data_IF_958470241228
#
_entry.id   IF_958470241228
#
_cell.length_a   1.000
_cell.length_b   1.000
_cell.length_c   1.000
_cell.angle_alpha   90.00
_cell.angle_beta   90.00
_cell.angle_gamma   90.00
#
_symmetry.space_group_name_H-M   'P 1'
#
loop_
_entity.id
_entity.type
_entity.pdbx_description
1 polymer ?
#
# COMPACT_ATOMS: atom_id res chain seq x y z
N UNK A 1 10.94 -9.74 -6.56
CA UNK A 1 10.34 -10.55 -5.80
C UNK A 1 8.97 -10.47 -4.98
N UNK A 2 7.90 -11.07 -5.39
CA UNK A 2 7.03 -11.30 -4.38
C UNK A 2 7.59 -11.32 -3.07
N UNK A 3 8.27 -12.30 -2.85
CA UNK A 3 8.96 -12.40 -1.23
C UNK A 3 9.61 -11.48 -1.26
N UNK A 4 9.62 -10.43 -1.64
CA UNK A 4 10.51 -9.48 -0.85
C UNK A 4 9.02 -8.14 -0.72
N UNK A 5 7.73 -8.64 -1.36
CA UNK A 5 6.72 -7.31 -1.07
C UNK A 5 6.45 -8.34 0.48
N UNK A 6 6.05 -9.68 0.35
CA UNK A 6 5.46 -10.02 1.56
C UNK A 6 6.51 -10.48 2.96
N UNK A 7 7.98 -9.71 2.69
CA UNK A 7 9.11 -10.29 3.42
C UNK A 7 8.82 -8.46 4.31
N UNK A 8 8.27 -7.71 3.56
CA UNK A 8 8.48 -6.00 3.66
C UNK A 8 6.79 -5.87 4.85
N UNK A 9 5.83 -7.13 5.09
CA UNK A 9 5.15 -6.59 5.65
C UNK A 9 4.51 -7.80 7.28
N UNK A 10 6.04 -8.11 7.42
CA UNK A 10 6.05 -8.86 8.67
C UNK A 10 5.20 -9.99 8.82
N UNK A 11 4.37 -10.49 8.01
CA UNK A 11 3.36 -11.84 7.97
C UNK A 11 1.91 -11.18 7.51
N UNK A 12 1.55 -10.11 7.77
CA UNK A 12 0.19 -9.34 7.99
C UNK A 12 -0.27 -9.59 6.26
N UNK A 13 0.25 -10.56 5.46
CA UNK A 13 -0.16 -10.41 4.33
C UNK A 13 -0.81 -12.04 3.94
N UNK A 14 -2.43 -11.77 3.55
CA UNK A 14 -2.85 -12.77 3.22
C UNK A 14 -3.02 -13.21 1.74
N UNK A 15 -2.40 -13.00 0.93
CA UNK A 15 -2.19 -13.10 0.01
C UNK A 15 -1.51 -12.64 -1.12
N UNK A 16 -0.92 -12.21 -2.04
CA UNK A 16 0.01 -11.42 -3.19
C UNK A 16 0.08 -11.92 -4.11
N UNK A 17 -0.83 -11.44 -5.69
CA UNK A 17 -0.90 -11.74 -6.67
C UNK A 17 0.02 -10.66 -7.82
N UNK A 18 -0.03 -11.41 -8.73
CA UNK A 18 1.00 -10.22 -9.54
C UNK A 18 0.10 -10.98 -11.45
N UNK A 19 -0.25 -9.85 -12.17
CA UNK A 19 -0.64 -9.47 -13.04
C UNK A 19 -0.85 -8.10 -14.10
N UNK A 20 -0.63 -8.35 -15.07
CA UNK A 20 -1.43 -7.12 -16.08
C UNK A 20 -0.33 -6.07 -15.93
N UNK A 21 0.91 -6.03 -15.39
CA UNK A 21 1.86 -4.94 -14.92
C UNK A 21 0.92 -4.27 -12.98
N UNK A 22 0.51 -4.95 -12.35
CA UNK A 22 -0.17 -4.91 -11.26
C UNK A 22 -0.02 -5.57 -10.12
N UNK A 23 0.43 -5.00 -8.69
CA UNK A 23 0.78 -5.83 -7.77
C UNK A 23 -0.08 -5.95 -6.94
N UNK A 24 -1.19 -6.65 -6.75
CA UNK A 24 -2.02 -6.77 -5.54
C UNK A 24 -1.74 -7.47 -4.60
N UNK A 25 -2.23 -6.99 -2.69
CA UNK A 25 -1.79 -7.34 -1.68
C UNK A 25 -3.08 -7.39 -1.30
N UNK A 26 -3.46 -8.30 -0.36
CA UNK A 26 -4.31 -8.36 0.22
C UNK A 26 -3.88 -8.87 2.08
N UNK A 27 -4.41 -7.37 2.74
CA UNK A 27 -3.82 -7.58 3.96
C UNK A 27 -5.33 -8.26 4.66
N UNK A 28 -4.82 -8.36 6.17
CA UNK A 28 -5.59 -8.54 7.41
C UNK A 28 -6.26 -8.04 8.23
N UNK A 29 -5.65 -6.21 8.52
CA UNK A 29 -5.74 -5.43 9.19
C UNK A 29 -5.36 -4.45 8.59
N UNK A 30 -5.98 -3.23 8.47
CA UNK A 30 -5.86 -2.00 8.32
C UNK A 30 -4.23 -0.70 8.81
N UNK A 31 -4.09 -1.38 9.82
CA UNK A 31 -2.43 -0.92 10.06
C UNK A 31 -1.53 -1.25 9.30
N UNK A 32 -1.46 -3.14 9.04
CA UNK A 32 -0.98 -3.41 8.01
C UNK A 32 -0.84 -2.76 6.48
N UNK A 33 -2.38 -2.53 6.02
CA UNK A 33 -2.48 -1.98 4.97
C UNK A 33 -1.84 -0.75 4.92
N UNK A 34 -2.19 0.18 5.62
CA UNK A 34 -1.55 1.57 5.87
C UNK A 34 0.01 1.60 5.87
N UNK A 35 0.52 0.61 6.62
CA UNK A 35 2.15 1.00 6.95
C UNK A 35 2.53 0.47 5.10
N UNK A 36 2.14 -0.21 4.92
CA UNK A 36 2.35 -1.02 3.25
C UNK A 36 1.97 0.38 2.59
N UNK A 37 1.11 0.85 2.26
CA UNK A 37 1.25 2.62 1.77
C UNK A 37 1.92 3.12 2.03
N UNK A 38 2.22 3.51 3.19
CA UNK A 38 3.16 4.39 3.50
C UNK A 38 4.54 3.80 2.92
N UNK A 39 4.82 2.70 2.77
CA UNK A 39 6.28 2.24 2.59
C UNK A 39 6.42 1.92 0.79
N UNK A 40 5.16 1.83 0.38
CA UNK A 40 5.18 1.41 -0.68
C UNK A 40 4.61 3.33 -1.94
N UNK A 41 4.58 4.41 -1.01
CA UNK A 41 4.76 5.26 -1.64
C UNK A 41 2.83 5.46 -2.27
N UNK A 42 2.07 5.11 -1.78
CA UNK A 42 0.85 4.69 -2.36
C UNK A 42 0.06 6.04 -2.30
N UNK A 43 -0.56 6.85 -3.22
CA UNK A 43 -1.36 8.34 -3.04
C UNK A 43 -2.82 8.26 -2.72
N UNK A 44 -3.14 7.58 -3.08
CA UNK A 44 -4.33 7.07 -3.38
C UNK A 44 -5.44 6.14 -2.33
N UNK A 45 -6.52 6.38 -2.02
CA UNK A 45 -6.70 5.74 -1.32
C UNK A 45 -8.86 5.88 -2.10
N UNK A 46 -9.27 3.91 -1.97
CA UNK A 46 -10.93 4.43 -2.30
C UNK A 46 -11.39 3.37 -1.42
N UNK A 47 -12.38 4.02 -0.95
CA UNK A 47 -13.15 3.03 0.26
C UNK A 47 -14.13 2.92 -0.34
N UNK A 48 -14.52 1.26 -0.20
CA UNK A 48 -16.02 0.48 -0.47
C UNK A 48 -16.78 0.25 0.45
N UNK A 49 -17.85 1.30 0.93
CA UNK A 49 -19.08 1.12 1.24
C UNK A 49 -19.74 -1.03 1.52
N UNK A 50 -19.55 -1.55 2.92
CA UNK A 50 -20.70 -2.54 2.80
C UNK A 50 -22.01 -2.67 2.08
N UNK A 51 -22.12 -3.51 1.56
CA UNK A 51 -23.56 -3.63 0.77
C UNK A 51 -23.79 -4.82 1.68
N UNK A 52 -25.28 -5.62 1.36
CA UNK A 52 -26.12 -6.96 1.73
C UNK A 52 -25.45 -7.65 1.57
N UNK A 53 -24.71 -7.35 0.38
CA UNK A 53 -23.67 -9.20 0.04
C UNK A 53 -22.34 -8.92 0.18
N UNK A 54 -21.36 -7.75 0.73
CA UNK A 54 -20.25 -7.66 0.74
C UNK A 54 -19.89 -6.47 1.85
N UNK A 55 -18.99 -7.30 2.41
CA UNK A 55 -18.34 -6.29 2.95
C UNK A 55 -17.71 -5.75 3.15
N UNK A 56 -17.55 -4.48 3.72
CA UNK A 56 -16.47 -2.74 2.92
C UNK A 56 -15.31 -3.58 3.38
N UNK A 57 -14.28 -2.55 2.20
CA UNK A 57 -12.95 -2.91 2.32
C UNK A 57 -12.23 -1.51 2.06
N UNK A 58 -11.38 -1.21 1.67
CA UNK A 58 -10.45 0.19 1.19
C UNK A 58 -9.37 -0.48 0.34
N UNK A 59 -9.20 0.00 -0.58
CA UNK A 59 -8.25 0.15 -1.44
C UNK A 59 -6.74 1.14 -1.39
N UNK A 60 -5.75 0.75 -1.13
CA UNK A 60 -4.23 1.50 -1.39
C UNK A 60 -3.76 1.57 -2.73
N UNK A 61 -3.84 2.03 -3.00
CA UNK A 61 -3.15 2.23 -4.63
C UNK A 61 -2.09 3.61 -5.48
N UNK A 62 -1.62 3.40 -5.67
CA UNK A 62 -0.31 4.18 -6.50
C UNK A 62 0.79 3.45 -7.60
N UNK A 63 1.68 4.47 -8.01
CA UNK A 63 2.45 3.75 -9.29
C UNK A 63 2.09 4.45 -10.47
N UNK A 64 2.78 5.02 -11.41
CA UNK A 64 2.67 5.34 -12.86
C UNK A 64 3.42 4.28 -13.72
N UNK A 65 3.10 3.77 -15.52
CA UNK A 65 3.91 3.51 -15.78
C UNK A 65 5.25 4.25 -16.19
N UNK A 66 6.68 4.02 -15.83
CA UNK A 66 6.95 2.42 -16.47
C UNK A 66 6.52 1.70 -15.18
N UNK A 67 6.44 1.82 -14.04
CA UNK A 67 6.13 1.40 -13.13
C UNK A 67 5.13 0.34 -12.78
N UNK A 68 5.91 -0.72 -12.04
CA UNK A 68 4.43 -1.69 -11.73
C UNK A 68 3.28 -1.18 -10.43
N UNK A 69 2.02 -0.85 -10.89
CA UNK A 69 0.83 -0.27 -10.40
C UNK A 69 1.09 -1.25 -8.68
N UNK A 70 1.17 -0.71 -7.85
CA UNK A 70 0.75 -1.81 -6.59
C UNK A 70 -0.84 -0.85 -6.19
N UNK A 71 -1.73 -2.23 -5.49
CA UNK A 71 -3.30 -2.41 -4.79
C UNK A 71 -2.63 -3.10 -3.35
N UNK A 72 -3.31 -2.14 -2.34
CA UNK A 72 -3.05 -3.41 -0.67
C UNK A 72 -4.54 -2.94 -0.76
N UNK A 73 -5.13 -4.00 -0.31
CA UNK A 73 -6.60 -4.43 -0.02
C UNK A 73 -6.30 -4.47 1.32
N UNK A 74 -7.22 -4.01 2.29
CA UNK A 74 -7.77 -4.42 3.62
C UNK A 74 -9.45 -4.46 3.65
N UNK A 75 -9.67 -5.68 4.19
CA UNK A 75 -11.17 -6.02 4.17
C UNK A 75 -11.73 -5.78 5.79
N UNK A 76 -13.03 -5.29 5.86
CA UNK A 76 -13.41 -5.74 7.53
C UNK A 76 -13.53 -4.40 8.05
N UNK A 77 -13.04 -3.57 8.42
CA UNK A 77 -12.73 -2.70 9.88
C UNK A 77 -12.95 -1.08 9.30
N UNK A 78 -13.11 -1.04 8.36
CA UNK A 78 -13.36 0.33 7.11
C UNK A 78 -13.10 1.66 8.66
N UNK A 79 -12.16 1.80 8.99
CA UNK A 79 -11.23 2.70 10.18
C UNK A 79 -11.34 4.11 9.25
N UNK A 80 -11.62 5.46 9.36
CA UNK A 80 -11.17 6.43 8.56
C UNK A 80 -10.02 6.28 8.79
N UNK A 81 -8.97 6.66 7.13
CA UNK A 81 -7.31 6.20 7.35
C UNK A 81 -6.67 7.58 8.92
N UNK A 82 -5.92 6.83 9.44
CA UNK A 82 -5.34 7.69 10.82
C UNK A 82 -4.46 8.87 10.42
N UNK A 83 -3.88 8.78 9.29
CA UNK A 83 -3.22 9.15 8.50
C UNK A 83 -2.94 9.95 7.17
N UNK A 84 -2.67 10.88 6.80
CA UNK A 84 -2.76 11.52 5.21
C UNK A 84 -1.66 10.76 5.06
N UNK A 85 -1.68 10.26 3.50
CA UNK A 85 -0.72 9.37 2.97
C UNK A 85 0.39 10.27 3.15
N UNK A 86 1.78 9.99 3.00
CA UNK A 86 2.99 10.23 3.18
C UNK A 86 3.06 11.56 2.27
N UNK A 87 2.56 13.48 2.74
CA UNK A 87 3.20 14.35 2.15
C UNK A 87 4.29 14.07 1.20
N UNK A 88 4.42 14.18 0.09
CA UNK A 88 5.61 14.00 -0.89
C UNK A 88 6.93 14.74 -0.15
N UNK A 89 6.73 16.11 0.32
CA UNK A 89 8.04 15.80 0.89
C UNK A 89 8.61 15.21 2.02
N UNK A 90 8.13 14.59 2.57
CA UNK A 90 8.81 13.27 3.63
C UNK A 90 9.59 12.36 2.42
N UNK A 91 9.09 12.38 1.21
CA UNK A 91 9.66 10.96 0.17
C UNK A 91 11.47 11.86 -0.62
N UNK A 92 10.98 12.78 -0.66
CA UNK A 92 11.98 14.04 -1.05
C UNK A 92 13.34 13.70 0.16
N UNK A 93 13.28 14.03 1.14
CA UNK A 93 13.94 13.60 2.38
C UNK A 93 14.84 13.14 2.21
N UNK A 94 14.40 11.50 2.35
CA UNK A 94 14.66 10.28 1.66
C UNK A 94 15.72 10.28 0.74
N UNK A 95 15.30 10.65 -0.40
CA UNK A 95 15.98 10.11 -1.38
C UNK A 95 16.92 11.64 -1.33
N UNK A 96 17.14 12.56 -0.82
CA UNK A 96 18.95 13.38 -0.87
C UNK A 96 19.51 13.21 0.53
N UNK A 97 18.88 11.84 1.58
CA UNK A 97 19.77 11.49 2.24
C UNK A 97 20.42 10.18 1.74
N UNK A 98 19.56 9.63 0.58
CA UNK A 98 20.50 8.36 0.21
C UNK A 98 21.05 9.07 -0.44
N UNK A 99 21.17 9.97 -1.75
CA UNK A 99 22.12 10.73 -2.73
C UNK A 99 23.44 11.57 -1.14
N UNK A 100 23.30 11.96 -0.19
CA UNK A 100 24.01 12.52 0.48
C UNK A 100 25.32 11.21 1.55
N UNK A 101 24.37 9.95 1.55
CA UNK A 101 25.21 8.93 2.29
C UNK A 101 25.95 8.22 1.44
N UNK A 102 25.74 8.51 -0.13
CA UNK A 102 26.69 7.96 -2.05
C UNK A 102 27.84 8.38 -1.69
N UNK A 103 27.94 9.31 -1.11
CA UNK A 103 29.45 10.30 -1.51
C UNK A 103 30.24 10.40 -0.92
#
# INVERSE_FOLDING_TARGET
MAADVVAMVDGHVRSADIGHGIVSVHVTCQSAAEYLAWRLALDQVTVYEPTRTCHGFAVWSGGAWPAAEFKVFCRGDLVPPLRTFPCHELQAVARTTALTKAA
#
